data_IF_883822166143
#
_entry.id   IF_883822166143
#
_cell.length_a   1.000
_cell.length_b   1.000
_cell.length_c   1.000
_cell.angle_alpha   90.00
_cell.angle_beta   90.00
_cell.angle_gamma   90.00
#
_symmetry.space_group_name_H-M   'P 1'
#
loop_
_entity.id
_entity.type
_entity.pdbx_description
1 polymer ?
#
# COMPACT_ATOMS: atom_id res chain seq x y z
N UNK A 1 31.21 -62.30 8.04
CA UNK A 1 30.14 -62.32 6.87
C UNK A 1 30.63 -60.84 6.69
N UNK A 2 31.90 -60.09 6.12
CA UNK A 2 31.90 -58.65 5.88
C UNK A 2 31.67 -58.40 4.76
N UNK A 3 31.61 -58.95 3.35
CA UNK A 3 31.86 -58.93 1.91
C UNK A 3 30.75 -57.89 1.68
N UNK A 4 29.53 -57.85 2.17
CA UNK A 4 28.24 -56.76 1.32
C UNK A 4 28.51 -55.36 1.56
N UNK A 5 29.30 -54.87 2.71
CA UNK A 5 29.67 -53.86 2.70
C UNK A 5 31.11 -53.26 1.41
N UNK A 6 32.07 -53.74 1.78
CA UNK A 6 32.91 -53.77 0.24
C UNK A 6 32.55 -53.82 -1.21
N UNK A 7 31.41 -54.59 -1.50
CA UNK A 7 30.44 -54.35 -2.48
C UNK A 7 30.15 -52.91 -2.55
N UNK A 8 29.02 -52.74 -1.64
CA UNK A 8 28.49 -51.43 -2.07
C UNK A 8 29.24 -50.12 -2.13
N UNK A 9 30.39 -50.00 -1.29
CA UNK A 9 31.94 -48.83 -1.28
C UNK A 9 32.11 -49.25 -2.48
N UNK A 10 32.71 -49.99 -3.47
CA UNK A 10 33.30 -50.86 -4.53
C UNK A 10 32.32 -49.93 -5.51
N UNK A 11 30.77 -50.44 -5.47
CA UNK A 11 29.81 -50.06 -6.42
C UNK A 11 29.53 -48.20 -6.67
N UNK A 12 29.91 -47.87 -5.45
CA UNK A 12 29.37 -46.45 -5.20
C UNK A 12 30.72 -45.57 -5.96
N UNK A 13 31.77 -46.32 -5.84
CA UNK A 13 32.55 -45.85 -6.26
C UNK A 13 32.98 -45.30 -7.46
N UNK A 14 32.74 -46.96 -8.16
CA UNK A 14 32.49 -47.25 -9.81
C UNK A 14 31.41 -46.03 -10.59
N UNK A 15 29.81 -45.82 -9.90
CA UNK A 15 29.15 -44.83 -10.08
C UNK A 15 29.39 -43.55 -10.24
N UNK A 16 30.26 -43.29 -9.24
CA UNK A 16 30.97 -41.86 -9.49
C UNK A 16 31.85 -41.58 -10.32
N UNK A 17 32.72 -42.28 -11.27
CA UNK A 17 33.60 -42.46 -12.25
C UNK A 17 32.97 -42.43 -13.55
N UNK A 18 32.15 -43.27 -13.53
CA UNK A 18 30.92 -43.06 -14.87
C UNK A 18 30.29 -41.39 -14.92
N UNK A 19 29.92 -41.14 -13.81
CA UNK A 19 29.13 -39.46 -13.92
C UNK A 19 30.40 -38.24 -14.49
N UNK A 20 30.78 -38.41 -15.61
CA UNK A 20 31.96 -37.43 -15.90
C UNK A 20 31.28 -35.96 -15.56
N UNK A 21 32.18 -34.52 -15.99
CA UNK A 21 31.87 -33.60 -15.35
C UNK A 21 30.24 -33.12 -15.83
N UNK A 22 29.59 -32.66 -15.23
CA UNK A 22 28.06 -32.21 -15.79
C UNK A 22 28.79 -31.32 -16.40
N UNK A 23 27.83 -31.63 -18.12
CA UNK A 23 28.28 -30.30 -19.00
C UNK A 23 27.00 -29.48 -19.11
N UNK A 24 26.04 -28.93 -17.66
CA UNK A 24 25.31 -28.02 -17.65
C UNK A 24 25.50 -26.47 -17.16
N UNK A 25 26.99 -26.56 -16.70
CA UNK A 25 27.63 -25.09 -16.26
C UNK A 25 27.74 -24.93 -17.79
N UNK A 26 28.43 -25.15 -18.71
CA UNK A 26 28.74 -24.41 -19.94
C UNK A 26 27.70 -23.92 -20.45
N UNK A 27 26.69 -24.45 -20.53
CA UNK A 27 25.06 -24.22 -21.50
C UNK A 27 24.28 -22.76 -20.58
N UNK A 28 24.81 -22.89 -19.33
CA UNK A 28 24.22 -21.65 -18.33
C UNK A 28 25.12 -20.28 -18.48
N UNK A 29 26.49 -20.51 -18.71
CA UNK A 29 27.58 -19.53 -19.02
C UNK A 29 27.42 -18.82 -20.58
N UNK A 30 27.00 -20.16 -21.26
CA UNK A 30 26.59 -19.13 -22.91
C UNK A 30 25.67 -18.55 -22.87
N UNK A 31 24.45 -18.67 -22.21
CA UNK A 31 23.22 -18.17 -21.69
C UNK A 31 23.21 -16.69 -20.98
N UNK A 32 23.90 -16.63 -20.17
CA UNK A 32 24.35 -15.40 -19.27
C UNK A 32 25.02 -14.16 -20.61
N UNK A 33 25.76 -15.13 -21.21
CA UNK A 33 27.11 -13.59 -22.12
C UNK A 33 25.76 -13.17 -23.36
N UNK A 34 25.00 -14.29 -23.64
CA UNK A 34 24.23 -13.79 -25.06
C UNK A 34 23.51 -13.09 -24.67
N UNK A 35 22.68 -12.85 -23.70
CA UNK A 35 21.63 -11.83 -22.88
C UNK A 35 22.74 -10.19 -22.45
N UNK A 36 23.64 -10.82 -22.50
CA UNK A 36 24.28 -9.39 -22.28
C UNK A 36 24.98 -8.49 -23.43
N UNK A 37 25.19 -9.37 -24.83
CA UNK A 37 25.29 -8.76 -25.70
C UNK A 37 24.22 -8.46 -26.65
N UNK A 38 22.85 -9.13 -26.28
CA UNK A 38 21.80 -8.56 -26.83
C UNK A 38 21.35 -7.21 -26.37
N UNK A 39 21.63 -7.20 -24.95
CA UNK A 39 21.23 -5.51 -24.15
C UNK A 39 21.94 -4.65 -24.74
N UNK A 40 23.67 -5.09 -24.74
CA UNK A 40 24.58 -3.67 -25.64
C UNK A 40 24.40 -3.76 -27.17
N UNK A 41 23.51 -3.87 -27.56
CA UNK A 41 23.36 -3.81 -28.90
C UNK A 41 21.97 -3.06 -29.30
N UNK A 42 21.04 -3.28 -27.92
CA UNK A 42 19.62 -2.71 -28.17
C UNK A 42 20.46 -1.12 -27.49
N UNK A 43 21.37 -0.98 -26.62
CA UNK A 43 22.00 0.48 -26.70
C UNK A 43 22.34 1.50 -28.24
N UNK A 44 22.75 0.70 -28.66
CA UNK A 44 23.48 1.63 -29.74
C UNK A 44 22.38 2.24 -30.81
N UNK A 45 21.07 1.55 -30.89
CA UNK A 45 20.37 1.96 -31.84
C UNK A 45 19.54 3.15 -32.24
N UNK A 46 19.38 3.43 -30.62
CA UNK A 46 18.42 5.02 -30.03
C UNK A 46 19.22 5.98 -30.61
N UNK A 47 20.40 5.84 -30.17
CA UNK A 47 21.53 7.35 -30.49
C UNK A 47 21.13 7.83 -32.11
N UNK A 48 20.92 6.78 -33.23
CA UNK A 48 21.21 7.54 -34.42
C UNK A 48 20.06 8.06 -35.37
N UNK A 49 18.94 7.58 -34.97
CA UNK A 49 17.69 8.50 -35.41
C UNK A 49 17.38 10.16 -35.14
N UNK A 50 18.03 10.51 -34.17
CA UNK A 50 17.86 12.26 -33.68
C UNK A 50 18.23 13.18 -34.47
N UNK A 51 18.84 13.13 -35.98
CA UNK A 51 19.41 13.93 -36.37
C UNK A 51 18.86 14.62 -37.92
N UNK A 52 18.17 13.86 -38.24
CA UNK A 52 17.72 13.84 -39.71
C UNK A 52 16.04 14.25 -40.16
N UNK A 53 15.37 15.46 -39.51
CA UNK A 53 14.21 15.64 -39.72
C UNK A 53 14.33 17.47 -39.64
N UNK A 54 15.43 18.28 -40.23
CA UNK A 54 15.05 19.74 -40.05
C UNK A 54 15.18 19.84 -41.23
N UNK A 55 13.86 20.07 -42.25
CA UNK A 55 14.26 21.13 -43.69
C UNK A 55 12.76 21.11 -43.75
N UNK A 56 12.71 22.22 -44.56
CA UNK A 56 11.29 22.57 -45.06
C UNK A 56 9.92 22.23 -45.44
N UNK A 57 8.76 22.96 -44.94
CA UNK A 57 7.84 23.39 -45.79
C UNK A 57 7.21 24.98 -45.42
N UNK A 58 7.74 25.48 -45.39
CA UNK A 58 6.90 27.08 -44.94
C UNK A 58 5.58 27.58 -45.92
N UNK A 59 4.97 28.29 -45.17
CA UNK A 59 4.21 29.25 -46.20
C UNK A 59 3.08 29.12 -47.04
N UNK A 60 1.31 29.39 -46.31
CA UNK A 60 0.34 30.22 -47.31
C UNK A 60 -0.32 31.10 -46.57
N UNK A 61 -0.58 32.13 -47.00
CA UNK A 61 -1.57 32.85 -46.27
C UNK A 61 -2.94 32.80 -46.09
N UNK A 62 -3.95 33.18 -45.16
CA UNK A 62 -5.47 33.42 -45.69
C UNK A 62 -5.75 34.10 -44.42
N UNK A 63 -6.19 35.52 -44.76
CA UNK A 63 -6.59 36.70 -44.17
C UNK A 63 -8.40 36.03 -44.97
N UNK A 64 -9.27 35.68 -43.73
CA UNK A 64 -10.27 36.84 -43.92
C UNK A 64 -11.29 37.90 -42.60
N UNK A 65 -11.76 38.65 -43.32
CA UNK A 65 -12.12 39.84 -42.19
C UNK A 65 -13.60 38.83 -42.16
N UNK A 66 -14.38 39.41 -41.03
CA UNK A 66 -15.77 40.22 -40.91
C UNK A 66 -16.72 39.36 -39.80
N UNK A 67 -16.65 40.11 -38.88
CA UNK A 67 -17.75 40.73 -37.73
C UNK A 67 -18.63 40.83 -37.46
N UNK A 68 -19.15 41.25 -36.13
CA UNK A 68 -20.39 41.44 -35.40
C UNK A 68 -20.73 40.12 -35.04
N UNK A 69 -21.21 39.93 -34.08
CA UNK A 69 -22.56 39.52 -33.26
C UNK A 69 -22.30 39.30 -31.65
N UNK A 70 -22.64 40.37 -30.73
CA UNK A 70 -22.41 39.96 -29.68
C UNK A 70 -24.23 39.35 -29.21
N UNK A 71 -24.64 38.46 -28.27
CA UNK A 71 -26.06 39.08 -27.68
C UNK A 71 -25.62 39.03 -26.21
N UNK A 72 -25.86 40.56 -25.74
CA UNK A 72 -27.23 40.36 -25.03
C UNK A 72 -27.35 40.30 -23.45
N UNK A 73 -27.27 40.29 -22.78
CA UNK A 73 -27.12 40.06 -21.33
C UNK A 73 -28.63 40.59 -20.80
N UNK A 74 -29.66 39.87 -20.45
CA UNK A 74 -30.66 39.74 -19.91
C UNK A 74 -30.85 40.53 -18.47
N UNK A 75 -32.05 41.54 -18.50
CA UNK A 75 -31.55 42.31 -17.02
C UNK A 75 -32.47 41.22 -15.87
N UNK A 76 -31.15 41.54 -14.72
CA UNK A 76 -32.23 41.01 -13.67
C UNK A 76 -33.47 42.18 -13.03
N UNK A 77 -34.22 41.91 -12.57
CA UNK A 77 -34.42 42.22 -10.85
C UNK A 77 -35.58 41.05 -10.31
N UNK A 78 -34.96 41.11 -8.75
CA UNK A 78 -35.45 41.75 -8.01
C UNK A 78 -35.21 41.51 -6.94
N UNK A 79 -34.31 42.21 -5.85
CA UNK A 79 -34.28 42.45 -4.57
C UNK A 79 -35.37 42.55 -3.79
N UNK A 80 -35.58 42.08 -3.02
CA UNK A 80 -36.64 41.74 -1.35
C UNK A 80 -36.10 42.14 -0.81
N UNK A 81 -36.23 43.07 -0.05
CA UNK A 81 -36.20 43.47 1.71
C UNK A 81 -36.78 44.55 2.18
N UNK A 82 -37.37 44.69 3.40
CA UNK A 82 -37.29 44.03 4.55
C UNK A 82 -39.00 43.88 5.13
N UNK A 83 -39.17 43.30 6.44
CA UNK A 83 -39.87 43.94 7.58
C UNK A 83 -39.02 44.68 8.73
N UNK A 84 -39.65 45.36 9.08
CA UNK A 84 -39.10 46.29 10.67
C UNK A 84 -40.54 45.51 11.15
N UNK A 85 -40.26 45.64 12.71
CA UNK A 85 -40.35 45.56 13.97
C UNK A 85 -39.26 45.41 15.21
N UNK A 86 -39.32 46.81 15.31
CA UNK A 86 -39.56 47.46 16.79
C UNK A 86 -39.57 46.83 17.91
N UNK A 87 -38.56 47.61 18.82
CA UNK A 87 -38.30 47.81 19.98
C UNK A 87 -38.89 46.60 21.20
N UNK A 88 -38.21 46.51 22.44
CA UNK A 88 -38.02 46.01 23.74
C UNK A 88 -39.32 46.40 24.42
N UNK A 89 -39.11 45.86 25.92
CA UNK A 89 -38.64 46.51 27.36
C UNK A 89 -37.29 45.66 27.99
N UNK A 90 -36.73 46.39 28.31
CA UNK A 90 -36.38 46.77 29.65
C UNK A 90 -36.61 45.37 30.73
N UNK A 91 -35.48 45.00 31.25
CA UNK A 91 -35.42 44.66 32.56
C UNK A 91 -34.08 44.66 32.89
N UNK A 92 -34.39 45.65 34.65
CA UNK A 92 -33.38 46.07 35.11
C UNK A 92 -32.40 45.33 36.33
N UNK A 93 -31.56 45.20 36.16
CA UNK A 93 -31.02 43.97 37.46
C UNK A 93 -30.77 43.80 38.39
N UNK A 94 -31.23 42.84 39.07
CA UNK A 94 -31.08 42.68 40.36
C UNK A 94 -29.42 41.70 41.21
N UNK A 95 -28.98 42.30 41.97
CA UNK A 95 -27.87 41.77 42.44
C UNK A 95 -27.84 40.78 43.61
N UNK A 96 -27.16 39.84 43.49
CA UNK A 96 -26.04 39.65 45.04
C UNK A 96 -26.45 37.74 45.20
N UNK A 97 -25.82 36.54 45.31
CA UNK A 97 -24.66 36.76 46.21
C UNK A 97 -23.24 36.66 45.71
N UNK A 98 -22.11 36.79 46.31
CA UNK A 98 -20.82 36.29 46.16
C UNK A 98 -20.86 35.05 46.87
N UNK A 99 -21.05 34.13 45.53
CA UNK A 99 -19.86 33.03 46.46
C UNK A 99 -18.46 33.14 46.34
N UNK A 100 -17.93 33.10 47.51
CA UNK A 100 -16.59 33.05 47.72
C UNK A 100 -15.91 31.53 47.65
N UNK A 101 -15.72 30.68 46.36
CA UNK A 101 -15.73 29.54 46.20
C UNK A 101 -14.13 29.40 46.26
N UNK A 102 -13.66 29.04 47.19
CA UNK A 102 -11.95 28.71 47.54
C UNK A 102 -11.47 27.96 45.96
N UNK A 103 -10.54 29.16 45.86
CA UNK A 103 -9.23 27.60 45.08
C UNK A 103 -8.81 26.73 46.12
N UNK A 104 -9.38 26.31 46.30
CA UNK A 104 -8.65 24.98 46.57
C UNK A 104 -8.04 24.15 45.09
N UNK A 105 -6.74 24.74 45.02
CA UNK A 105 -5.69 23.88 44.68
C UNK A 105 -5.20 22.17 44.85
N UNK A 106 -6.21 21.59 43.58
CA UNK A 106 -6.28 20.03 43.75
C UNK A 106 -4.74 20.22 43.18
N UNK A 107 -3.69 20.04 44.20
CA UNK A 107 -2.98 18.70 43.91
C UNK A 107 -3.03 18.16 43.41
N UNK A 108 -3.56 18.11 41.81
CA UNK A 108 -3.76 16.66 41.24
C UNK A 108 -2.46 16.18 41.37
N UNK A 109 -2.55 14.76 41.81
CA UNK A 109 -2.07 13.82 41.08
C UNK A 109 -1.89 13.60 39.65
N UNK A 110 -0.71 13.81 39.32
CA UNK A 110 -0.49 13.35 37.39
C UNK A 110 -0.79 12.31 37.42
N UNK A 111 -1.94 12.10 37.00
CA UNK A 111 -2.35 10.83 36.42
C UNK A 111 -2.34 10.76 34.50
N UNK A 112 -0.58 10.19 34.34
CA UNK A 112 -0.79 10.63 32.66
C UNK A 112 -1.96 10.03 31.94
N UNK A 113 -2.38 10.46 31.57
CA UNK A 113 -3.94 9.98 30.92
C UNK A 113 -3.40 8.71 30.08
N UNK A 114 -4.36 7.63 29.96
CA UNK A 114 -4.24 6.39 29.19
C UNK A 114 -4.60 6.43 27.81
N UNK A 115 -2.90 6.32 26.77
CA UNK A 115 -3.23 6.70 25.87
C UNK A 115 -4.49 6.26 25.45
N UNK A 116 -5.01 6.80 24.70
CA UNK A 116 -5.92 6.42 23.44
C UNK A 116 -5.94 5.72 22.23
N UNK A 117 -6.75 5.33 21.74
CA UNK A 117 -6.72 4.19 20.22
C UNK A 117 -5.95 5.62 19.16
N UNK A 118 -5.23 5.20 18.08
CA UNK A 118 -4.83 5.08 17.33
C UNK A 118 -5.74 5.71 16.13
N UNK A 119 -5.58 6.98 15.85
CA UNK A 119 -6.75 7.55 14.71
C UNK A 119 -6.06 7.16 13.44
N UNK A 120 -6.65 7.13 12.18
CA UNK A 120 -6.17 6.85 10.85
C UNK A 120 -5.44 8.64 10.14
N UNK A 121 -6.05 9.44 10.86
CA UNK A 121 -5.01 11.38 10.62
C UNK A 121 -3.97 10.97 11.19
N UNK A 122 -3.52 10.52 12.07
CA UNK A 122 -2.65 10.33 12.60
C UNK A 122 -0.84 9.53 12.80
N UNK A 123 -1.99 8.45 11.71
CA UNK A 123 -1.21 7.51 11.15
C UNK A 123 -0.41 7.94 9.69
N UNK A 124 0.92 7.31 9.35
CA UNK A 124 1.60 7.02 8.10
C UNK A 124 1.45 5.64 7.90
N UNK A 125 0.66 5.47 6.70
CA UNK A 125 1.24 3.89 5.82
C UNK A 125 2.29 3.57 4.84
N UNK A 126 2.85 2.40 5.22
CA UNK A 126 3.94 1.84 4.28
C UNK A 126 3.54 0.32 4.19
N UNK A 127 4.43 0.12 2.85
CA UNK A 127 4.34 -1.31 2.18
C UNK A 127 5.23 -1.51 1.64
N UNK A 128 5.80 -2.65 2.23
CA UNK A 128 7.20 -3.42 1.80
C UNK A 128 6.93 -4.82 1.11
N UNK A 129 6.59 -4.80 -0.07
CA UNK A 129 6.44 -6.33 -0.28
C UNK A 129 8.18 -6.74 -0.52
N UNK A 130 7.79 -8.22 -0.31
CA UNK A 130 8.98 -9.02 0.76
C UNK A 130 9.98 -9.75 -1.04
N UNK A 131 11.18 -9.01 -1.09
CA UNK A 131 12.00 -9.45 -2.24
C UNK A 131 12.60 -10.93 -2.07
N UNK A 132 12.26 -12.38 -1.55
CA UNK A 132 12.91 -13.41 -1.67
C UNK A 132 13.29 -13.87 -2.86
N UNK A 133 14.02 -13.64 -3.19
CA UNK A 133 14.69 -14.71 -4.74
C UNK A 133 14.68 -15.77 -4.71
N UNK A 134 13.87 -16.28 -5.53
CA UNK A 134 13.50 -17.89 -5.54
C UNK A 134 12.25 -18.58 -5.17
N UNK A 135 11.38 -17.50 -4.87
CA UNK A 135 9.47 -17.45 -4.44
C UNK A 135 8.74 -19.03 -5.46
N UNK A 136 9.44 -19.70 -5.08
CA UNK A 136 8.64 -20.77 -6.11
C UNK A 136 7.01 -20.91 -5.41
N UNK A 137 6.58 -20.11 -5.61
CA UNK A 137 5.14 -20.39 -4.69
C UNK A 137 3.89 -19.25 -5.71
N UNK A 138 2.63 -19.74 -5.49
CA UNK A 138 1.52 -18.45 -5.95
C UNK A 138 1.26 -17.46 -5.54
N UNK A 139 2.07 -17.52 -4.09
CA UNK A 139 1.58 -16.21 -2.92
C UNK A 139 2.85 -15.37 -3.03
N UNK A 140 2.46 -14.29 -2.38
CA UNK A 140 2.79 -13.09 -2.24
C UNK A 140 3.37 -12.61 -0.60
N UNK A 141 4.14 -11.97 -0.15
CA UNK A 141 3.82 -11.67 1.05
C UNK A 141 4.15 -10.28 1.12
N UNK A 142 4.12 -9.16 2.20
CA UNK A 142 4.36 -7.89 2.30
C UNK A 142 4.17 -7.27 3.93
N UNK A 143 5.52 -6.62 4.30
CA UNK A 143 4.56 -5.73 5.33
C UNK A 143 4.19 -4.71 4.98
N UNK A 144 2.95 -4.45 6.21
CA UNK A 144 2.33 -2.82 6.02
C UNK A 144 2.55 -2.63 7.20
N UNK A 145 2.73 -1.04 7.26
CA UNK A 145 3.46 -0.70 8.47
C UNK A 145 2.56 0.47 8.64
N UNK A 146 2.43 0.79 9.74
CA UNK A 146 1.41 2.31 10.70
C UNK A 146 2.21 2.93 11.50
N UNK A 147 2.81 3.97 11.47
CA UNK A 147 3.45 4.68 12.01
C UNK A 147 3.27 6.05 12.38
N UNK A 148 3.04 6.15 13.68
CA UNK A 148 2.31 7.21 14.62
C UNK A 148 3.13 8.50 14.08
N UNK A 149 2.61 9.36 13.32
CA UNK A 149 3.32 11.03 12.85
C UNK A 149 2.52 12.19 13.33
N UNK A 150 1.93 11.67 14.53
CA UNK A 150 1.51 12.77 15.83
C UNK A 150 2.15 12.82 17.11
N UNK A 151 2.60 14.08 17.73
CA UNK A 151 2.98 14.17 19.18
C UNK A 151 2.29 13.34 20.27
N UNK A 152 1.47 12.24 19.98
CA UNK A 152 0.66 11.74 21.02
C UNK A 152 1.05 10.30 20.72
N UNK A 153 1.18 9.47 21.88
CA UNK A 153 1.00 8.45 22.07
C UNK A 153 -0.11 7.52 22.07
N UNK A 154 -0.31 6.22 21.33
CA UNK A 154 -1.07 5.73 21.16
C UNK A 154 -1.55 4.16 21.02
N UNK A 155 -2.47 3.65 20.99
CA UNK A 155 -2.84 2.40 21.09
C UNK A 155 -3.48 1.57 20.01
N UNK A 156 -2.65 0.30 19.34
CA UNK A 156 -3.10 -0.05 18.35
C UNK A 156 -3.79 -1.94 18.19
N UNK A 157 -5.15 -2.00 18.03
CA UNK A 157 -5.13 -3.35 18.88
C UNK A 157 -5.94 -4.10 17.74
N UNK A 158 -5.76 -5.13 17.26
CA UNK A 158 -6.13 -6.20 15.95
C UNK A 158 -5.99 -5.73 15.05
N UNK A 159 -6.93 -5.83 13.93
CA UNK A 159 -6.06 -6.17 12.19
C UNK A 159 -6.60 -5.37 11.48
N UNK A 160 -5.78 -4.93 10.06
CA UNK A 160 -5.94 -4.02 9.58
C UNK A 160 -7.64 -4.30 8.48
N UNK A 161 -8.50 -3.46 8.58
CA UNK A 161 -9.01 -3.60 7.29
C UNK A 161 -8.09 -2.88 5.88
N UNK A 162 -8.26 -3.39 4.75
CA UNK A 162 -7.83 -3.13 3.64
C UNK A 162 -8.59 -3.24 2.54
N UNK A 163 -8.77 -2.40 1.31
CA UNK A 163 -9.20 -2.11 0.38
C UNK A 163 -8.15 -1.57 -1.10
N UNK A 164 -8.15 -2.90 -2.01
CA UNK A 164 -7.46 -3.01 -2.49
C UNK A 164 -8.18 -1.77 -3.89
N UNK A 165 -6.45 -1.11 -4.30
CA UNK A 165 -7.11 0.29 -5.51
C UNK A 165 -6.05 -0.04 -6.80
N UNK A 166 -6.43 0.28 -7.98
CA UNK A 166 -6.11 0.01 -9.01
C UNK A 166 -5.31 1.61 -9.67
N UNK A 167 -4.62 1.60 -10.60
CA UNK A 167 -3.90 2.61 -10.89
C UNK A 167 -5.33 3.98 -11.66
N UNK A 168 -6.19 3.01 -11.96
CA UNK A 168 -7.66 4.24 -12.43
C UNK A 168 -8.22 4.83 -10.97
N UNK A 169 -7.56 4.24 -10.23
CA UNK A 169 -8.17 5.54 -8.53
C UNK A 169 -9.87 4.41 -8.81
N UNK A 170 -9.55 3.30 -8.71
CA UNK A 170 -10.65 2.48 -8.63
C UNK A 170 -10.76 1.28 -7.59
N UNK A 171 -11.61 1.45 -6.68
CA UNK A 171 -11.68 -0.04 -5.64
C UNK A 171 -11.39 -1.37 -6.54
N UNK A 172 -11.03 -2.49 -5.93
CA UNK A 172 -10.87 -3.72 -7.10
C UNK A 172 -11.25 -4.46 -5.80
N UNK A 173 -11.68 -5.75 -6.70
CA UNK A 173 -12.54 -6.88 -5.05
C UNK A 173 -11.39 -7.39 -4.23
N UNK A 174 -12.32 -7.33 -3.02
CA UNK A 174 -10.91 -7.18 -1.73
C UNK A 174 -11.83 -8.07 -0.83
N UNK A 175 -11.62 -9.08 -0.27
CA UNK A 175 -11.78 -9.56 0.86
C UNK A 175 -10.46 -10.43 1.99
N UNK A 176 -11.03 -9.35 2.88
CA UNK A 176 -9.71 -9.60 4.11
C UNK A 176 -10.37 -10.59 4.95
N UNK A 177 -9.20 -11.79 4.84
CA UNK A 177 -9.53 -12.16 5.62
C UNK A 177 -8.13 -12.43 6.93
N UNK A 178 -8.76 -12.88 8.57
CA UNK A 178 -7.84 -12.60 9.60
C UNK A 178 -7.49 -14.01 9.75
N UNK A 179 -5.99 -14.13 10.02
CA UNK A 179 -5.69 -15.19 10.50
C UNK A 179 -6.35 -15.91 11.87
N UNK A 180 -6.48 -16.85 11.97
CA UNK A 180 -6.97 -17.71 13.29
C UNK A 180 -5.69 -18.34 14.17
N UNK A 181 -4.64 -18.12 13.51
CA UNK A 181 -3.33 -19.11 14.38
C UNK A 181 -2.68 -18.07 15.05
N UNK A 182 -2.77 -16.96 15.16
CA UNK A 182 -1.59 -15.22 15.99
C UNK A 182 -2.97 -14.83 17.02
N UNK A 183 -2.60 -14.50 18.16
CA UNK A 183 -3.51 -13.94 19.02
C UNK A 183 -2.94 -12.00 19.06
N UNK A 184 -3.94 -11.93 19.27
CA UNK A 184 -4.13 -10.03 19.17
C UNK A 184 -3.14 -9.46 20.63
N UNK A 185 -2.72 -8.89 20.12
CA UNK A 185 -1.73 -7.93 21.47
C UNK A 185 -1.97 -6.46 21.04
N UNK A 186 -2.49 -5.75 22.50
CA UNK A 186 -2.24 -4.05 21.64
C UNK A 186 -0.29 -3.36 21.71
N UNK A 187 -0.61 -2.66 20.70
CA UNK A 187 0.84 -2.10 20.80
C UNK A 187 0.98 -0.67 20.65
N UNK A 188 1.99 -0.21 21.97
CA UNK A 188 1.85 0.94 22.06
C UNK A 188 2.66 1.94 21.13
N UNK A 189 2.42 2.78 20.35
CA UNK A 189 2.85 3.66 19.50
C UNK A 189 2.68 4.97 20.12
N UNK A 190 4.41 5.39 20.45
CA UNK A 190 4.85 6.68 21.01
C UNK A 190 5.19 7.70 19.23
N UNK A 191 5.42 8.77 19.43
CA UNK A 191 5.85 9.57 17.94
C UNK A 191 6.63 8.92 17.53
N UNK A 192 6.84 8.78 16.28
CA UNK A 192 7.60 7.78 15.28
C UNK A 192 7.66 6.51 15.24
N UNK A 193 6.64 5.75 16.28
CA UNK A 193 6.85 4.04 16.25
C UNK A 193 6.05 4.17 15.42
N UNK A 194 6.34 3.11 15.27
CA UNK A 194 5.19 1.87 13.76
C UNK A 194 4.97 0.66 14.69
N UNK A 195 3.37 0.32 14.30
CA UNK A 195 2.92 -1.04 14.28
C UNK A 195 3.01 -2.30 12.60
N UNK A 196 3.26 -2.88 12.78
CA UNK A 196 3.33 -3.97 11.78
C UNK A 196 2.50 -4.84 11.75
N UNK A 197 1.99 -5.38 10.20
CA UNK A 197 1.44 -6.75 10.43
C UNK A 197 1.59 -7.33 8.71
N UNK A 198 1.64 -8.55 8.88
CA UNK A 198 1.69 -9.46 7.67
C UNK A 198 0.17 -9.00 6.73
N UNK A 199 0.61 -9.07 5.22
CA UNK A 199 -0.44 -9.26 4.11
C UNK A 199 0.23 -10.33 3.22
N UNK A 200 -0.75 -10.98 3.08
CA UNK A 200 -0.65 -12.63 2.07
C UNK A 200 -0.92 -12.58 1.30
N UNK A 201 -1.53 -12.69 -0.21
CA UNK A 201 -1.83 -12.81 -1.10
C UNK A 201 -1.51 -13.78 -2.48
N UNK A 202 -2.55 -14.15 -2.92
CA UNK A 202 -2.34 -14.92 -4.17
C UNK A 202 -2.15 -14.11 -5.71
N UNK A 203 -1.11 -14.55 -6.71
CA UNK A 203 -1.28 -14.00 -7.59
C UNK A 203 -1.29 -14.86 -8.88
N UNK A 204 -1.53 -16.24 -8.52
CA UNK A 204 -1.81 -17.23 -9.53
C UNK A 204 -3.20 -17.48 -9.84
N UNK A 205 -3.98 -17.30 -11.03
CA UNK A 205 -4.96 -17.69 -11.04
C UNK A 205 -5.48 -18.43 -10.76
N UNK A 206 -7.11 -18.51 -10.22
CA UNK A 206 -7.74 -19.79 -10.15
C UNK A 206 -8.18 -20.35 -11.37
N UNK A 207 -8.97 -21.18 -11.97
CA UNK A 207 -9.61 -21.99 -12.63
C UNK A 207 -10.47 -20.95 -13.51
N UNK A 208 -11.30 -20.47 -12.96
CA UNK A 208 -12.50 -19.56 -13.31
C UNK A 208 -11.87 -18.27 -13.49
N UNK A 209 -11.03 -17.52 -12.68
CA UNK A 209 -9.79 -15.96 -13.22
C UNK A 209 -8.88 -16.30 -14.45
N UNK A 210 -8.99 -17.47 -14.87
CA UNK A 210 -7.89 -17.71 -15.63
C UNK A 210 -8.03 -17.13 -17.16
N UNK A 211 -9.03 -16.77 -17.59
CA UNK A 211 -9.44 -16.50 -18.68
C UNK A 211 -10.40 -14.80 -18.78
N UNK A 212 -10.01 -14.03 -17.17
CA UNK A 212 -10.88 -13.13 -17.13
C UNK A 212 -9.94 -11.90 -17.79
N UNK A 213 -10.31 -10.60 -18.27
CA UNK A 213 -9.98 -9.49 -18.58
C UNK A 213 -10.29 -8.60 -17.86
N UNK A 214 -9.85 -7.67 -16.94
CA UNK A 214 -8.27 -7.99 -16.51
C UNK A 214 -7.68 -9.00 -15.95
N UNK A 215 -7.19 -9.42 -16.22
CA UNK A 215 -6.74 -10.94 -15.21
C UNK A 215 -6.87 -10.49 -14.07
N UNK A 216 -7.56 -11.35 -12.87
CA UNK A 216 -7.80 -11.30 -11.96
C UNK A 216 -8.18 -9.70 -10.98
N UNK A 217 -9.14 -9.17 -11.74
CA UNK A 217 -9.01 -7.54 -11.58
C UNK A 217 -8.28 -6.85 -11.63
N UNK A 218 -7.13 -6.99 -11.91
CA UNK A 218 -6.42 -6.26 -12.74
C UNK A 218 -5.18 -5.71 -11.54
N UNK A 219 -4.60 -4.80 -12.23
CA UNK A 219 -3.49 -4.29 -10.90
C UNK A 219 -3.47 -3.73 -10.04
N UNK A 220 -3.19 -3.48 -8.76
CA UNK A 220 -3.26 -2.62 -7.39
C UNK A 220 -1.96 -2.01 -7.42
N UNK A 221 -1.92 -0.56 -7.42
CA UNK A 221 -0.81 0.13 -6.65
C UNK A 221 -0.95 0.62 -5.73
N UNK A 222 -2.03 0.80 -4.82
CA UNK A 222 -2.56 1.62 -4.03
C UNK A 222 -3.29 0.79 -3.07
N UNK A 223 -3.16 0.82 -1.80
CA UNK A 223 -4.50 0.32 -0.62
C UNK A 223 -5.18 1.16 -0.33
N UNK A 224 -6.36 1.24 0.26
CA UNK A 224 -6.83 1.95 1.58
C UNK A 224 -6.82 1.16 2.73
N UNK A 225 -6.37 1.30 3.75
CA UNK A 225 -6.48 0.74 5.09
C UNK A 225 -6.87 1.47 6.23
N UNK A 226 -7.77 1.08 6.85
CA UNK A 226 -8.39 1.26 8.19
C UNK A 226 -7.95 0.68 9.04
N UNK A 227 -6.85 1.46 10.05
CA UNK A 227 -6.74 1.08 11.18
C UNK A 227 -7.77 0.04 11.92
N UNK A 228 -7.59 -0.64 13.11
CA UNK A 228 -7.93 -1.51 14.03
C UNK A 228 -9.58 -0.35 14.52
N UNK A 229 -10.39 -0.41 15.05
CA UNK A 229 -11.45 0.01 15.77
C UNK A 229 -11.67 1.41 15.27
N UNK A 230 -11.10 1.76 13.93
CA UNK A 230 -11.59 2.84 13.23
C UNK A 230 -12.48 2.57 11.92
N UNK A 231 -13.21 4.10 11.52
CA UNK A 231 -13.87 3.59 10.03
C UNK A 231 -13.23 4.73 8.92
N UNK A 232 -12.53 5.34 9.51
CA UNK A 232 -11.62 6.38 8.57
C UNK A 232 -10.54 5.05 7.74
N UNK A 233 -10.25 5.83 6.27
CA UNK A 233 -9.07 5.16 5.97
C UNK A 233 -8.21 6.02 5.47
N UNK A 234 -6.80 5.57 5.91
CA UNK A 234 -5.58 6.46 5.22
C UNK A 234 -4.89 5.61 4.01
N UNK A 235 -4.71 6.42 2.70
CA UNK A 235 -4.03 5.32 1.31
C UNK A 235 -2.68 5.39 1.32
N UNK A 236 -2.03 4.42 1.24
CA UNK A 236 -0.64 3.91 1.53
C UNK A 236 -0.14 3.25 -0.31
N UNK A 237 0.32 4.13 -0.70
CA UNK A 237 0.94 3.37 -2.16
C UNK A 237 1.48 2.05 -1.94
N UNK A 238 1.19 1.40 -2.74
CA UNK A 238 1.73 0.27 -2.75
C UNK A 238 1.40 -0.86 -4.09
N UNK A 239 2.98 -1.43 -4.59
CA UNK A 239 3.17 -2.21 -5.48
C UNK A 239 3.02 -3.33 -5.72
N UNK A 240 1.39 -4.09 -5.05
CA UNK A 240 0.62 -5.16 -4.71
C UNK A 240 0.92 -5.98 -5.64
N UNK A 241 0.51 -5.09 -7.26
CA UNK A 241 0.75 -5.75 -8.93
C UNK A 241 -0.41 -6.71 -8.89
N UNK A 242 -1.05 -8.05 -9.38
CA UNK A 242 -2.33 -8.71 -9.46
C UNK A 242 -2.55 -9.52 -8.38
N UNK A 243 -3.57 -9.54 -7.80
CA UNK A 243 -4.49 -10.25 -6.46
C UNK A 243 -5.89 -11.13 -7.43
N UNK A 244 -5.15 -12.57 -7.22
CA UNK A 244 -6.05 -13.46 -7.64
C UNK A 244 -6.61 -14.20 -6.42
N UNK A 245 -7.89 -14.98 -6.74
CA UNK A 245 -8.61 -15.76 -6.03
C UNK A 245 -9.19 -15.08 -5.61
N UNK A 246 -10.06 -13.94 -6.20
CA UNK A 246 -11.38 -13.17 -6.65
C UNK A 246 -10.76 -11.86 -5.31
N UNK A 247 -9.53 -11.61 -5.11
CA UNK A 247 -9.12 -10.33 -4.21
C UNK A 247 -9.40 -10.74 -3.03
N UNK A 248 -8.48 -12.12 -2.56
CA UNK A 248 -8.35 -12.73 -1.26
C UNK A 248 -6.94 -12.24 -0.39
N UNK A 249 -6.68 -11.27 0.57
CA UNK A 249 -6.14 -11.10 1.20
C UNK A 249 -6.42 -11.88 2.54
N UNK A 250 -4.75 -12.35 3.39
CA UNK A 250 -4.35 -12.73 4.45
C UNK A 250 -3.89 -11.79 5.39
N UNK A 251 -4.28 -11.26 6.00
CA UNK A 251 -3.34 -10.33 7.38
C UNK A 251 -3.76 -10.95 8.83
N UNK A 252 -2.53 -10.58 8.94
CA UNK A 252 -2.28 -10.94 10.80
C UNK A 252 -2.53 -9.36 11.65
N UNK A 253 -2.95 -9.67 12.97
CA UNK A 253 -3.05 -8.88 13.64
C UNK A 253 -1.49 -8.14 13.76
N UNK A 254 -1.75 -6.67 14.11
CA UNK A 254 -0.70 -6.01 14.24
C UNK A 254 0.21 -6.49 15.20
N UNK A 255 1.50 -5.96 14.76
CA UNK A 255 2.74 -6.38 16.04
C UNK A 255 3.94 -5.39 16.30
N UNK A 256 4.75 -5.16 17.30
CA UNK A 256 5.71 -4.39 17.64
C UNK A 256 6.77 -4.55 16.74
N UNK A 257 7.32 -6.09 15.91
CA UNK A 257 8.38 -6.46 15.22
C UNK A 257 7.94 -6.52 13.99
N UNK A 258 8.62 -6.33 12.81
CA UNK A 258 8.12 -6.20 11.33
C UNK A 258 8.37 -7.19 11.29
N UNK A 259 7.21 -8.48 10.29
CA UNK A 259 6.86 -9.55 10.08
C UNK A 259 8.10 -10.11 9.60
N UNK A 260 8.85 -9.46 8.73
CA UNK A 260 10.23 -9.66 7.88
C UNK A 260 11.63 -9.79 8.37
N UNK A 261 11.64 -9.39 9.67
CA UNK A 261 12.96 -9.43 10.43
C UNK A 261 12.73 -10.74 11.49
N UNK A 262 11.59 -11.46 10.89
CA UNK A 262 11.29 -12.92 11.74
C UNK A 262 12.11 -13.83 10.47
N UNK A 263 12.11 -14.95 11.06
CA UNK A 263 12.73 -16.16 10.47
C UNK A 263 11.11 -16.46 9.48
N UNK A 264 11.36 -16.70 8.51
CA UNK A 264 10.44 -16.99 7.38
C UNK A 264 9.29 -17.93 8.05
N UNK A 265 8.07 -17.87 7.55
CA UNK A 265 7.31 -18.46 8.36
C UNK A 265 7.10 -19.91 7.55
N UNK A 266 7.47 -21.11 8.38
CA UNK A 266 7.44 -22.67 7.27
C UNK A 266 5.76 -22.59 7.09
N UNK A 267 6.25 -23.08 5.96
CA UNK A 267 5.07 -23.12 4.82
C UNK A 267 3.89 -23.57 5.60
N UNK A 268 2.46 -23.34 5.20
CA UNK A 268 1.37 -24.15 5.60
C UNK A 268 1.23 -24.71 4.21
#
# INVERSE_FOLDING_TARGET
>A
MPDQFTTMLTDIAKAAEEAGPMRASSLIRRRGDQRRARQRAAVGVVAAVAVGAIAATGFTLGLHRTATNLPAIPPNPTATAPPTATAAPSETPTPAPSSTGSSQANAGSVTSPVPGRCHASNLRGSFHPFEWPGQAGAQAEADLGLTNISDQTCVIFGFPGVQLVGPDGKSRATNVVRTTNRPSRSVTLTPGATAWTLVVWTFTPSADEANTNPLCGGHVNEIKVIPPDETSQLTVKADVGTVCSHGDLTVWPFQVNRPSDGPPPSGS
#
